data_IF_582558352326
#
_entry.id   IF_582558352326
#
_cell.length_a   1.000
_cell.length_b   1.000
_cell.length_c   1.000
_cell.angle_alpha   90.00
_cell.angle_beta   90.00
_cell.angle_gamma   90.00
#
_symmetry.space_group_name_H-M   'P 1'
#
loop_
_entity.id
_entity.type
_entity.pdbx_description
1 polymer ?
#
# COMPACT_ATOMS: atom_id res chain seq x y z
N UNK A 1 -11.88 30.66 -24.19
CA UNK A 1 -11.15 30.76 -23.00
C UNK A 1 -10.65 29.21 -23.30
N UNK A 2 -9.76 28.66 -23.28
CA UNK A 2 -9.77 26.66 -23.47
C UNK A 2 -9.78 26.73 -21.86
N UNK A 3 -10.62 25.63 -21.38
CA UNK A 3 -10.81 24.98 -20.30
C UNK A 3 -9.64 24.08 -19.87
N UNK A 4 -9.38 24.50 -19.00
CA UNK A 4 -8.31 23.94 -18.01
C UNK A 4 -8.09 22.14 -18.76
N UNK A 5 -8.52 21.40 -18.81
CA UNK A 5 -9.23 20.04 -19.22
C UNK A 5 -8.35 20.09 -20.83
N UNK A 6 -8.43 21.33 -21.58
CA UNK A 6 -8.09 21.08 -23.01
C UNK A 6 -6.65 21.52 -23.00
N UNK A 7 -5.91 22.12 -22.07
CA UNK A 7 -5.15 22.79 -22.10
C UNK A 7 -4.13 20.87 -21.55
N UNK A 8 -4.57 20.68 -20.33
CA UNK A 8 -3.61 19.11 -20.13
C UNK A 8 -4.08 17.90 -20.95
N UNK A 9 -5.08 17.50 -22.35
CA UNK A 9 -5.31 16.90 -23.18
C UNK A 9 -4.54 16.67 -24.24
N UNK A 10 -3.62 18.43 -24.36
CA UNK A 10 -3.02 18.52 -25.20
C UNK A 10 -1.37 18.63 -24.92
N UNK A 11 -1.09 18.52 -23.12
CA UNK A 11 0.38 18.50 -23.10
C UNK A 11 0.92 16.77 -22.68
N UNK A 12 -0.55 16.13 -22.39
CA UNK A 12 -0.34 14.70 -21.95
C UNK A 12 0.41 13.94 -23.24
N UNK A 13 0.19 14.00 -24.34
CA UNK A 13 0.47 13.44 -25.39
C UNK A 13 2.28 13.35 -25.50
N UNK A 14 2.66 14.91 -25.57
CA UNK A 14 4.24 15.46 -25.65
C UNK A 14 4.62 14.32 -24.28
N UNK A 15 4.25 14.73 -23.32
CA UNK A 15 4.79 14.13 -22.13
C UNK A 15 5.29 13.07 -21.90
N UNK A 16 4.14 12.37 -22.49
CA UNK A 16 3.99 10.88 -22.42
C UNK A 16 5.23 10.24 -23.19
N UNK A 17 5.39 10.83 -24.24
CA UNK A 17 6.39 10.88 -25.30
C UNK A 17 7.69 10.91 -24.64
N UNK A 18 7.89 12.08 -24.55
CA UNK A 18 9.05 12.98 -23.53
C UNK A 18 9.71 11.76 -22.45
N UNK A 19 8.93 11.13 -21.90
CA UNK A 19 9.08 10.27 -20.75
C UNK A 19 9.23 9.04 -21.36
N UNK A 20 9.49 8.23 -23.20
CA UNK A 20 10.01 7.69 -23.35
C UNK A 20 11.37 8.05 -24.47
N UNK A 21 11.89 9.20 -24.37
CA UNK A 21 13.11 9.68 -24.52
C UNK A 21 14.19 9.20 -23.96
N UNK A 22 15.16 7.84 -24.72
CA UNK A 22 16.18 7.49 -23.73
C UNK A 22 17.07 7.99 -22.90
N UNK A 23 16.76 9.54 -22.59
CA UNK A 23 17.90 9.96 -21.59
C UNK A 23 17.06 9.90 -20.25
N UNK A 24 17.67 9.26 -19.50
CA UNK A 24 17.03 8.84 -17.99
C UNK A 24 16.54 10.02 -17.25
N UNK A 25 17.89 11.05 -16.98
CA UNK A 25 17.33 12.20 -16.44
C UNK A 25 16.45 13.61 -16.79
N UNK A 26 16.30 13.53 -17.92
CA UNK A 26 15.38 14.17 -18.65
C UNK A 26 13.89 13.48 -19.07
N UNK A 27 14.20 11.81 -18.34
CA UNK A 27 12.97 11.19 -18.70
C UNK A 27 12.03 11.19 -17.18
N UNK A 28 13.11 11.53 -16.17
CA UNK A 28 13.06 11.73 -14.80
C UNK A 28 12.72 12.90 -14.42
N UNK A 29 12.88 14.00 -15.39
CA UNK A 29 12.49 15.62 -14.78
C UNK A 29 11.08 15.40 -15.65
N UNK A 30 10.90 15.15 -16.45
CA UNK A 30 9.92 14.94 -17.27
C UNK A 30 8.76 14.02 -16.37
N UNK A 31 9.06 13.02 -16.16
CA UNK A 31 8.01 12.48 -15.03
C UNK A 31 7.65 12.89 -13.62
N UNK A 32 8.62 13.59 -12.95
CA UNK A 32 8.43 14.69 -12.13
C UNK A 32 7.55 15.06 -11.70
N UNK A 33 7.49 16.30 -13.05
CA UNK A 33 6.21 16.96 -13.65
C UNK A 33 4.96 16.80 -14.03
N UNK A 34 4.84 15.45 -14.57
CA UNK A 34 4.08 14.50 -14.91
C UNK A 34 2.99 14.19 -13.59
N UNK A 35 4.00 13.67 -12.92
CA UNK A 35 3.90 13.29 -11.21
C UNK A 35 2.71 14.28 -10.74
N UNK A 36 3.42 15.56 -10.78
CA UNK A 36 2.76 16.52 -10.03
C UNK A 36 1.30 16.52 -11.14
N UNK A 37 1.43 16.83 -12.31
CA UNK A 37 0.21 17.28 -13.22
C UNK A 37 -0.86 16.16 -12.83
N UNK A 38 -0.26 15.14 -12.43
CA UNK A 38 -1.97 14.07 -12.27
C UNK A 38 -2.20 14.02 -10.76
N UNK A 39 -1.05 14.35 -9.86
CA UNK A 39 -1.67 14.39 -8.69
C UNK A 39 -2.35 15.59 -8.62
N UNK A 40 -2.84 16.90 -9.38
CA UNK A 40 -3.34 17.80 -9.53
C UNK A 40 -4.81 17.65 -10.27
N UNK A 41 -4.69 17.01 -10.99
CA UNK A 41 -5.80 16.51 -12.18
C UNK A 41 -5.97 15.01 -12.76
N UNK A 42 -6.02 14.06 -11.77
CA UNK A 42 -5.99 12.55 -11.82
C UNK A 42 -6.84 12.01 -13.20
N UNK A 43 -8.44 12.67 -12.76
CA UNK A 43 -9.30 12.08 -14.17
C UNK A 43 -8.90 12.68 -15.62
N UNK A 44 -7.99 13.44 -15.33
CA UNK A 44 -7.48 13.83 -16.94
C UNK A 44 -6.36 12.61 -17.58
N UNK A 45 -6.19 11.63 -16.89
CA UNK A 45 -4.56 10.98 -17.37
C UNK A 45 -5.43 9.35 -16.62
N UNK A 46 -6.83 8.74 -16.06
CA UNK A 46 -7.53 8.09 -15.95
C UNK A 46 -7.58 6.78 -16.85
N UNK A 47 -8.16 7.50 -18.31
CA UNK A 47 -7.72 6.61 -19.09
C UNK A 47 -6.31 5.61 -20.06
N UNK A 48 -5.16 6.54 -19.40
CA UNK A 48 -3.70 6.17 -19.74
C UNK A 48 -3.35 5.74 -18.95
N UNK A 49 -3.96 4.90 -17.76
CA UNK A 49 -3.09 4.21 -16.50
C UNK A 49 -2.14 3.39 -17.03
N UNK A 50 -2.15 2.58 -17.98
CA UNK A 50 -0.80 1.54 -18.35
C UNK A 50 0.41 1.94 -18.69
N UNK A 51 0.31 3.53 -18.93
CA UNK A 51 1.33 3.92 -19.39
C UNK A 51 2.15 4.22 -18.11
N UNK A 52 1.79 4.37 -17.06
CA UNK A 52 2.04 4.19 -15.16
C UNK A 52 2.49 3.10 -14.77
N UNK A 53 2.26 2.15 -15.55
CA UNK A 53 2.96 0.70 -15.24
C UNK A 53 4.26 0.60 -15.08
N UNK A 54 5.03 -0.21 -14.51
CA UNK A 54 6.44 -0.27 -13.99
C UNK A 54 6.88 -1.13 -14.88
N UNK A 55 8.25 -0.57 -15.40
CA UNK A 55 9.29 -1.56 -16.13
C UNK A 55 10.30 -2.20 -15.36
N UNK A 56 10.43 -3.49 -15.31
CA UNK A 56 11.72 -4.41 -14.40
C UNK A 56 13.13 -3.11 -14.36
N UNK A 57 13.51 -2.56 -15.68
CA UNK A 57 14.52 -2.22 -15.51
C UNK A 57 14.88 -0.68 -15.51
N UNK A 58 13.58 -0.23 -14.51
CA UNK A 58 13.79 1.11 -14.09
C UNK A 58 14.22 1.10 -12.83
N UNK A 59 14.71 2.03 -12.26
CA UNK A 59 15.46 2.24 -11.22
C UNK A 59 14.14 2.81 -9.83
N UNK A 60 13.96 2.09 -8.85
CA UNK A 60 13.21 2.37 -7.75
C UNK A 60 12.51 3.69 -7.77
N UNK A 61 12.83 4.36 -7.83
CA UNK A 61 12.29 5.89 -7.44
C UNK A 61 11.37 6.45 -8.19
N UNK A 62 12.11 5.73 -9.57
CA UNK A 62 10.72 6.25 -11.00
C UNK A 62 9.75 5.01 -10.36
N UNK A 63 9.57 4.12 -10.24
CA UNK A 63 8.80 2.64 -9.59
C UNK A 63 7.44 3.59 -8.56
N UNK A 64 8.27 4.24 -7.48
CA UNK A 64 7.59 4.47 -6.68
C UNK A 64 6.87 5.94 -6.83
N UNK A 65 6.86 6.95 -7.91
CA UNK A 65 6.76 7.99 -8.31
C UNK A 65 5.32 6.85 -9.23
N UNK A 66 5.25 6.15 -10.03
CA UNK A 66 4.25 5.46 -10.88
C UNK A 66 3.38 4.65 -10.34
N UNK A 67 3.77 4.40 -9.01
CA UNK A 67 2.78 3.26 -8.07
C UNK A 67 1.61 4.76 -7.60
N UNK A 68 2.29 5.59 -6.95
CA UNK A 68 1.52 7.32 -6.74
C UNK A 68 0.61 7.36 -7.53
N UNK A 69 1.26 7.76 -8.90
CA UNK A 69 0.59 8.13 -10.27
C UNK A 69 -1.00 6.72 -9.66
N UNK A 70 -0.14 5.76 -10.51
CA UNK A 70 -1.50 4.95 -10.28
C UNK A 70 -2.49 4.79 -9.32
N UNK A 71 -1.96 4.76 -8.15
CA UNK A 71 -3.00 4.81 -6.43
C UNK A 71 -4.11 6.25 -7.24
N UNK A 72 -3.47 7.48 -7.53
CA UNK A 72 -4.32 8.43 -7.70
C UNK A 72 -5.27 8.25 -9.26
N UNK A 73 -4.82 7.92 -10.11
CA UNK A 73 -5.50 8.02 -11.18
C UNK A 73 -7.15 6.62 -11.27
N UNK A 74 -6.81 5.83 -10.34
CA UNK A 74 -7.31 4.82 -10.50
C UNK A 74 -8.96 5.28 -10.23
N UNK A 75 -10.00 4.49 -10.58
CA UNK A 75 -11.67 4.65 -10.30
C UNK A 75 -12.37 3.45 -10.84
N UNK A 76 -13.46 3.35 -10.53
CA UNK A 76 -14.58 2.45 -11.01
C UNK A 76 -13.96 1.56 -12.13
N UNK A 77 -13.69 2.62 -12.96
CA UNK A 77 -13.93 1.28 -14.34
C UNK A 77 -12.35 1.13 -14.32
N UNK A 78 -11.18 1.53 -13.92
CA UNK A 78 -10.13 0.82 -13.97
C UNK A 78 -8.98 0.07 -12.54
N UNK A 79 -9.67 0.23 -11.35
CA UNK A 79 -9.00 -0.19 -10.54
C UNK A 79 -8.97 -0.94 -10.47
N UNK A 80 -9.69 -2.41 -11.09
CA UNK A 80 -9.84 -3.85 -11.04
C UNK A 80 -8.38 -4.60 -11.55
N UNK A 81 -7.58 -3.53 -12.83
CA UNK A 81 -6.95 -3.97 -13.64
C UNK A 81 -5.25 -3.01 -12.60
N UNK A 82 -5.43 -1.97 -12.23
CA UNK A 82 -4.94 -1.59 -11.56
C UNK A 82 -4.14 -2.20 -10.28
N UNK A 83 -5.27 -2.72 -9.52
CA UNK A 83 -5.24 -3.75 -8.57
C UNK A 83 -4.24 -4.96 -8.61
N UNK A 84 -4.99 -6.06 -10.15
CA UNK A 84 -4.34 -7.25 -10.23
C UNK A 84 -2.69 -6.60 -10.62
N UNK A 85 -2.09 -5.58 -11.43
CA UNK A 85 -1.11 -5.31 -11.67
C UNK A 85 -0.35 -5.11 -10.24
N UNK A 86 -0.99 -4.12 -9.52
CA UNK A 86 -0.47 -4.09 -7.68
C UNK A 86 0.21 -5.19 -7.27
N UNK A 87 -0.58 -5.95 -7.26
CA UNK A 87 -0.50 -7.21 -6.23
C UNK A 87 0.40 -8.17 -7.26
N UNK A 88 0.76 -7.89 -8.25
CA UNK A 88 1.94 -8.75 -8.69
C UNK A 88 3.22 -7.92 -8.54
N UNK A 89 3.54 -7.06 -8.20
CA UNK A 89 4.39 -5.97 -7.81
C UNK A 89 4.44 -6.13 -6.04
N UNK A 90 3.78 -6.52 -5.50
CA UNK A 90 3.52 -7.11 -4.12
C UNK A 90 4.30 -8.43 -3.42
N UNK A 91 4.46 -9.55 -5.20
CA UNK A 91 4.63 -10.30 -5.34
C UNK A 91 6.18 -10.61 -5.43
N UNK A 92 6.87 -9.36 -6.15
CA UNK A 92 8.38 -8.83 -6.80
C UNK A 92 9.23 -9.14 -5.50
N UNK A 93 10.41 -9.12 -5.51
CA UNK A 93 11.54 -9.15 -4.47
C UNK A 93 11.88 -7.82 -4.13
N UNK A 94 11.69 -6.75 -5.11
CA UNK A 94 12.04 -5.14 -4.74
C UNK A 94 11.13 -4.86 -3.52
N UNK A 95 11.64 -5.19 -2.16
CA UNK A 95 11.18 -4.77 -0.84
C UNK A 95 10.12 -3.30 -1.19
N UNK A 96 10.63 -2.14 -0.75
CA UNK A 96 9.99 -0.95 -1.29
C UNK A 96 9.02 -1.06 -1.93
N UNK A 97 9.34 -1.34 -2.73
CA UNK A 97 7.70 -1.38 -4.07
C UNK A 97 6.85 -2.30 -3.76
N UNK A 98 7.56 -3.59 -3.22
CA UNK A 98 6.36 -4.43 -2.50
C UNK A 98 5.44 -3.61 -1.68
N UNK A 99 5.73 -3.22 -0.69
CA UNK A 99 5.31 -2.79 0.28
C UNK A 99 4.38 -1.39 -0.44
N UNK A 100 5.30 -0.67 -0.75
CA UNK A 100 4.10 0.77 -1.65
C UNK A 100 2.99 0.56 -2.42
N UNK A 101 2.74 -1.27 -3.16
CA UNK A 101 1.93 -1.68 -3.64
C UNK A 101 0.80 -1.82 -2.84
N UNK A 102 1.29 -2.74 -1.96
CA UNK A 102 0.33 -3.34 -0.82
C UNK A 102 -0.58 -1.91 -0.36
N UNK A 103 0.02 -0.85 0.17
CA UNK A 103 -0.65 -0.05 0.55
C UNK A 103 -1.31 1.01 -0.41
N UNK A 104 -0.88 0.94 -2.13
CA UNK A 104 -1.60 1.46 -2.67
C UNK A 104 -3.32 0.45 -2.78
N UNK A 105 -3.20 -0.84 -3.00
CA UNK A 105 -3.87 -1.62 -3.01
C UNK A 105 -4.76 -1.12 -2.05
N UNK A 106 -4.72 -1.03 -0.78
CA UNK A 106 -5.72 -1.21 0.74
C UNK A 106 -6.34 0.52 0.39
N UNK A 107 -5.74 1.74 -0.26
CA UNK A 107 -6.01 3.05 -0.82
C UNK A 107 -7.34 2.53 -1.78
N UNK A 108 -6.88 2.11 -2.96
CA UNK A 108 -7.94 1.62 -3.81
C UNK A 108 -8.80 0.98 -3.44
N UNK A 109 -8.78 -0.11 -2.85
CA UNK A 109 -9.19 -1.18 -2.31
C UNK A 109 -11.04 -0.25 -1.27
N UNK A 110 -10.47 0.13 -0.48
CA UNK A 110 -11.06 0.91 1.02
C UNK A 110 -11.78 2.49 0.21
N UNK A 111 -11.43 2.57 -0.48
CA UNK A 111 -12.68 3.46 -1.56
C UNK A 111 -13.69 3.12 -2.26
N UNK A 112 -13.13 1.93 -2.67
CA UNK A 112 -14.45 0.93 -3.13
C UNK A 112 -15.79 0.72 -2.32
N UNK A 113 -16.92 0.32 -3.08
CA UNK A 113 -17.72 -0.65 -1.67
C UNK A 113 -17.91 -1.92 -1.91
N UNK A 114 -17.31 -2.95 -2.36
CA UNK A 114 -16.73 -3.97 -2.58
C UNK A 114 -16.12 -4.92 -1.52
N UNK A 115 -16.59 -4.93 -0.04
CA UNK A 115 -15.67 -5.12 0.72
C UNK A 115 -15.30 -6.77 0.49
N UNK A 116 -15.76 -7.52 0.03
CA UNK A 116 -15.93 -9.44 0.00
C UNK A 116 -14.39 -9.39 -0.88
N UNK A 117 -14.21 -8.83 -2.16
CA UNK A 117 -12.87 -8.62 -2.82
C UNK A 117 -11.27 -7.99 -1.89
N UNK A 118 -11.89 -7.15 -1.28
CA UNK A 118 -11.14 -6.56 -0.41
C UNK A 118 -10.36 -7.59 0.27
N UNK A 119 -11.18 -8.00 1.63
CA UNK A 119 -10.89 -9.24 2.61
C UNK A 119 -9.83 -10.09 1.91
N UNK A 120 -10.62 -10.94 0.65
CA UNK A 120 -10.04 -12.06 -0.18
C UNK A 120 -8.72 -11.37 -0.49
N UNK A 121 -8.17 -10.24 -0.74
CA UNK A 121 -7.33 -10.00 -1.38
C UNK A 121 -6.31 -9.97 0.17
N UNK A 122 -6.40 -9.01 0.66
CA UNK A 122 -5.93 -8.93 1.93
C UNK A 122 -5.29 -10.06 2.72
N UNK A 123 -6.33 -11.36 3.12
CA UNK A 123 -5.90 -12.33 3.41
C UNK A 123 -4.83 -13.61 2.68
N UNK A 124 -5.14 -13.28 1.25
CA UNK A 124 -4.15 -13.35 0.27
C UNK A 124 -2.80 -13.15 0.60
N UNK A 125 -2.36 -11.88 0.66
CA UNK A 125 -1.11 -11.01 1.08
C UNK A 125 -0.53 -11.60 2.73
N UNK A 126 -1.90 -11.94 3.36
CA UNK A 126 -1.23 -12.43 4.36
C UNK A 126 -0.51 -13.93 4.36
N UNK A 127 -1.05 -14.73 3.69
CA UNK A 127 -0.59 -15.88 3.22
C UNK A 127 0.08 -15.84 2.74
N UNK A 128 1.17 -14.88 1.95
CA UNK A 128 2.37 -15.09 1.30
C UNK A 128 3.24 -15.08 2.80
N UNK A 129 3.13 -15.28 3.79
CA UNK A 129 4.33 -15.44 4.68
C UNK A 129 5.85 -14.71 4.87
N UNK A 130 5.59 -13.86 4.12
CA UNK A 130 6.98 -12.55 4.10
C UNK A 130 6.96 -11.34 5.27
N UNK A 131 7.86 -11.40 6.07
CA UNK A 131 7.52 -10.43 6.77
C UNK A 131 7.12 -8.83 7.03
N UNK A 132 7.98 -8.58 5.44
CA UNK A 132 7.21 -7.16 4.86
C UNK A 132 6.25 -7.16 4.56
N UNK A 133 5.29 -8.39 3.98
CA UNK A 133 4.05 -7.95 2.86
C UNK A 133 2.79 -7.98 4.35
N UNK A 134 3.06 -9.68 5.16
CA UNK A 134 2.13 -9.38 6.38
C UNK A 134 2.58 -8.13 7.45
N UNK A 135 2.85 -7.35 7.76
CA UNK A 135 3.55 -6.12 8.19
C UNK A 135 2.47 -4.83 7.69
N UNK A 136 2.78 -5.11 6.30
CA UNK A 136 1.85 -4.02 5.53
C UNK A 136 -0.06 -4.32 5.68
N UNK A 137 -0.19 -5.64 5.15
CA UNK A 137 -1.50 -6.38 5.78
C UNK A 137 -2.07 -6.59 6.65
N UNK A 138 -1.75 -6.53 7.73
CA UNK A 138 -1.95 -6.27 9.12
C UNK A 138 -2.16 -4.71 9.90
N UNK A 139 -1.93 -3.60 9.17
CA UNK A 139 -1.94 -2.54 8.95
C UNK A 139 -3.46 -2.40 8.37
N UNK A 140 -3.65 -2.39 6.92
CA UNK A 140 -4.94 -2.64 6.15
C UNK A 140 -5.67 -3.26 6.92
N UNK A 141 -5.62 -4.68 6.96
CA UNK A 141 -6.77 -5.29 7.94
C UNK A 141 -7.27 -4.48 8.96
N UNK A 142 -6.72 -3.68 10.09
CA UNK A 142 -6.47 -3.26 11.41
C UNK A 142 -7.30 -1.60 10.53
N UNK A 143 -7.08 -1.17 9.54
CA UNK A 143 -7.87 0.04 8.55
C UNK A 143 -9.32 -0.35 8.42
N UNK A 144 -9.59 -1.79 7.43
CA UNK A 144 -10.57 -2.26 7.30
C UNK A 144 -11.87 -2.81 8.59
N UNK A 145 -11.10 -3.07 9.39
CA UNK A 145 -12.23 -3.54 10.62
C UNK A 145 -11.95 -2.21 11.32
N UNK A 146 -11.50 -1.12 11.31
CA UNK A 146 -11.79 0.15 11.76
C UNK A 146 -13.72 0.55 11.24
N UNK A 147 -13.63 0.07 9.27
CA UNK A 147 -14.64 0.56 8.91
C UNK A 147 -15.60 -0.06 8.15
N UNK A 148 -15.34 -1.30 8.90
CA UNK A 148 -16.48 -2.87 8.12
C UNK A 148 -15.85 -3.79 9.41
N UNK A 149 -16.59 -3.68 10.91
CA UNK A 149 -16.27 -4.50 11.73
C UNK A 149 -17.12 -5.82 11.49
N UNK A 150 -18.04 -5.97 10.92
CA UNK A 150 -18.74 -7.04 10.84
C UNK A 150 -17.83 -8.39 9.68
N UNK A 151 -16.56 -8.08 9.07
CA UNK A 151 -15.90 -8.93 8.67
C UNK A 151 -14.47 -9.02 9.43
N UNK A 152 -14.81 -9.23 10.87
CA UNK A 152 -14.20 -9.31 11.79
C UNK A 152 -13.37 -11.20 11.79
N UNK A 153 -14.56 -11.72 12.14
CA UNK A 153 -14.50 -13.06 12.10
C UNK A 153 -13.53 -13.94 11.32
N UNK A 154 -13.89 -13.41 9.89
CA UNK A 154 -12.62 -13.86 8.86
C UNK A 154 -11.19 -13.29 9.00
N UNK A 155 -11.27 -12.01 9.20
CA UNK A 155 -9.80 -11.64 9.21
C UNK A 155 -9.25 -12.56 10.68
N UNK A 156 -9.51 -12.37 11.93
CA UNK A 156 -8.96 -12.62 12.84
C UNK A 156 -8.80 -14.13 12.80
N UNK A 157 -9.13 -15.25 12.42
CA UNK A 157 -9.31 -16.24 12.13
C UNK A 157 -8.37 -16.67 11.11
N UNK A 158 -7.39 -15.52 10.50
CA UNK A 158 -6.13 -15.93 9.72
C UNK A 158 -5.32 -15.08 10.37
N UNK A 159 -5.53 -14.12 11.02
CA UNK A 159 -4.76 -12.97 12.16
C UNK A 159 -3.79 -14.34 13.19
N UNK A 160 -4.72 -15.39 13.74
CA UNK A 160 -4.40 -15.74 15.00
C UNK A 160 -3.20 -16.57 14.73
N UNK A 161 -3.11 -17.05 13.29
CA UNK A 161 -2.16 -18.33 12.67
C UNK A 161 -1.20 -17.07 12.09
N UNK A 162 -0.89 -16.01 12.63
CA UNK A 162 0.18 -15.34 12.64
C UNK A 162 1.28 -15.33 13.26
N UNK A 163 2.48 -15.60 12.94
CA UNK A 163 3.72 -16.14 14.13
C UNK A 163 4.40 -14.45 14.54
N UNK A 164 3.77 -14.20 15.70
CA UNK A 164 3.75 -13.21 16.34
C UNK A 164 5.59 -12.70 16.47
N UNK A 165 6.22 -13.56 16.38
CA UNK A 165 7.89 -13.87 16.60
C UNK A 165 8.44 -13.31 15.42
N UNK A 166 7.73 -13.43 14.58
CA UNK A 166 8.68 -12.70 12.87
C UNK A 166 8.17 -10.78 12.37
N UNK A 167 7.04 -10.50 13.48
CA UNK A 167 6.85 -9.40 13.30
C UNK A 167 7.88 -8.11 13.86
N UNK A 168 9.00 -7.77 13.32
CA UNK A 168 9.91 -6.82 13.51
C UNK A 168 8.91 -5.47 13.69
N UNK A 169 7.98 -5.17 12.97
CA UNK A 169 7.50 -3.57 12.53
C UNK A 169 6.93 -3.18 13.36
N UNK A 170 7.03 -1.93 14.18
CA UNK A 170 6.47 -1.38 15.77
C UNK A 170 5.06 -0.90 15.09
N UNK A 171 4.86 -0.32 14.02
CA UNK A 171 3.37 -0.67 12.96
C UNK A 171 2.42 -1.57 12.91
N UNK A 172 2.80 -2.48 12.71
CA UNK A 172 2.34 -3.96 12.37
C UNK A 172 2.27 -4.46 14.11
N UNK A 173 3.14 -4.28 14.48
CA UNK A 173 2.82 -4.49 16.17
C UNK A 173 1.54 -3.65 16.68
N UNK A 174 1.46 -2.71 16.57
CA UNK A 174 0.78 -1.97 17.55
C UNK A 174 -0.84 -2.01 16.44
N UNK A 175 -1.00 -2.60 14.86
CA UNK A 175 -2.11 -2.93 14.74
C UNK A 175 -2.89 -4.11 14.97
N UNK A 176 -1.37 -5.26 15.42
CA UNK A 176 -2.03 -6.39 15.87
C UNK A 176 -2.44 -6.54 17.49
N UNK A 177 -2.04 -5.68 18.01
CA UNK A 177 -2.55 -5.52 19.70
C UNK A 177 -3.62 -4.84 19.44
N UNK A 178 -3.74 -3.91 18.77
CA UNK A 178 -5.09 -3.09 18.70
C UNK A 178 -6.45 -4.26 18.29
N UNK A 179 -5.98 -4.90 17.58
CA UNK A 179 -6.85 -6.46 16.86
C UNK A 179 -7.27 -7.61 17.97
N UNK A 180 -6.05 -7.66 19.21
CA UNK A 180 -6.28 -8.83 20.10
C UNK A 180 -6.79 -8.02 20.80
N UNK A 181 -6.74 -6.83 21.24
CA UNK A 181 -7.51 -6.18 22.69
C UNK A 181 -9.06 -5.99 22.01
N UNK A 182 -9.33 -5.34 21.04
CA UNK A 182 -11.16 -5.42 20.40
C UNK A 182 -11.54 -6.61 20.44
N UNK A 183 -10.88 -7.67 19.74
CA UNK A 183 -11.82 -9.09 19.81
C UNK A 183 -11.00 -9.87 20.26
N UNK A 184 -10.77 -9.67 21.56
CA UNK A 184 -9.94 -10.83 22.75
C UNK A 184 -11.09 -11.73 22.97
N UNK A 185 -12.20 -11.78 22.85
CA UNK A 185 -13.15 -12.61 23.01
C UNK A 185 -13.07 -13.80 21.67
N UNK A 186 -13.07 -13.71 20.75
CA UNK A 186 -12.96 -14.43 19.31
C UNK A 186 -11.47 -15.02 19.31
N UNK A 187 -10.76 -14.22 20.20
CA UNK A 187 -9.26 -14.99 19.70
C UNK A 187 -8.71 -15.76 21.18
N UNK A 188 -9.23 -17.05 21.11
CA UNK A 188 -8.51 -17.51 22.59
C UNK A 188 -6.86 -17.45 22.65
N UNK A 189 -5.82 -17.42 22.37
CA UNK A 189 -4.64 -17.51 22.11
C UNK A 189 -4.18 -16.35 22.16
N UNK A 190 -5.11 -14.91 22.18
CA UNK A 190 -5.07 -13.80 22.49
C UNK A 190 -4.15 -13.15 23.85
N UNK A 191 -4.32 -13.74 24.79
CA UNK A 191 -3.51 -13.62 25.90
C UNK A 191 -2.11 -14.29 25.95
N UNK A 192 -1.84 -15.43 24.81
CA UNK A 192 -0.62 -15.94 25.16
C UNK A 192 0.31 -15.00 23.82
N UNK A 193 -0.02 -14.55 22.86
CA UNK A 193 0.48 -14.16 22.23
C UNK A 193 0.61 -12.23 22.72
N UNK A 194 -0.11 -11.63 23.35
CA UNK A 194 0.07 -10.44 24.31
C UNK A 194 1.43 -10.72 25.38
N UNK A 195 1.29 -11.79 25.97
CA UNK A 195 2.45 -12.04 27.30
C UNK A 195 3.71 -12.01 26.03
N UNK A 196 3.90 -12.63 24.95
CA UNK A 196 4.73 -13.20 24.34
C UNK A 196 5.32 -11.53 23.88
N UNK A 197 4.47 -10.56 23.62
CA UNK A 197 5.14 -9.19 23.41
C UNK A 197 5.33 -8.28 24.80
N UNK A 198 4.56 -8.20 25.56
CA UNK A 198 5.19 -7.82 26.97
C UNK A 198 6.37 -8.22 27.31
N UNK A 199 6.74 -9.62 27.61
CA UNK A 199 8.11 -10.13 27.54
C UNK A 199 9.28 -9.33 27.07
N UNK A 200 8.59 -9.01 25.66
CA UNK A 200 10.23 -8.59 24.48
C UNK A 200 9.76 -7.37 24.49
N UNK A 201 9.36 -6.59 25.43
CA UNK A 201 8.99 -4.70 25.64
C UNK A 201 10.28 -4.22 25.66
N UNK A 202 11.16 -4.76 26.90
CA UNK A 202 12.37 -3.80 27.10
C UNK A 202 13.32 -3.74 25.81
N UNK A 203 13.05 -5.20 24.71
CA UNK A 203 13.85 -4.75 23.77
C UNK A 203 13.70 -4.25 22.51
N UNK A 204 12.19 -3.70 22.36
CA UNK A 204 10.78 -2.67 22.19
C UNK A 204 12.27 -1.38 21.58
N UNK A 205 12.86 -1.17 20.50
CA UNK A 205 13.65 0.26 20.12
C UNK A 205 12.06 1.22 19.31
N UNK A 206 11.82 2.02 20.32
CA UNK A 206 10.57 2.90 20.02
C UNK A 206 11.65 4.10 19.54
N UNK A 207 11.30 4.62 18.03
CA UNK A 207 11.89 5.08 16.89
C UNK A 207 11.62 6.67 17.64
N UNK A 208 11.08 7.07 19.07
CA UNK A 208 10.39 8.38 20.04
C UNK A 208 11.67 8.10 21.10
N UNK A 209 12.61 7.25 21.25
CA UNK A 209 13.51 7.55 22.46
C UNK A 209 14.74 8.28 21.89
N UNK A 210 14.97 8.88 20.59
CA UNK A 210 16.36 9.36 20.64
C UNK A 210 15.88 10.99 20.75
N UNK A 211 14.86 11.21 21.05
CA UNK A 211 14.61 12.82 21.08
C UNK A 211 14.63 13.16 22.85
N UNK A 212 15.24 12.12 23.90
CA UNK A 212 14.65 11.91 24.75
C UNK A 212 16.20 12.38 25.70
N UNK A 213 17.48 11.78 25.13
CA UNK A 213 18.54 11.40 25.40
C UNK A 213 19.61 12.41 24.52
N UNK A 214 19.52 13.52 24.07
CA UNK A 214 20.33 14.31 23.65
C UNK A 214 19.89 15.92 24.46
N UNK A 215 19.60 15.72 25.45
CA UNK A 215 20.25 16.84 26.21
C UNK A 215 21.38 16.68 27.43
#
# INVERSE_FOLDING_TARGET
MFTIKEVHERIKAPLLTLVSSGIPEQSYAVLSHLHLLVMRAPYVFSSDYKHFYCQYNKPSYVKLLKLEMLTAVANESNSYEIVTELCEYAAKVDIPIARESIRAVGKIELQQYDVNAIVDRLLQFLEMEKDYVTAEALVLVKDLLRKYPQWSHDCIAVVGNISSKNLQEPKAKAALIWMLGEYSQDMQDAPYVLESLVENWDEEHSAEQWMIHSE
#
